data_IF_968643253212
#
_entry.id   IF_968643253212
#
_cell.length_a   1.000
_cell.length_b   1.000
_cell.length_c   1.000
_cell.angle_alpha   90.00
_cell.angle_beta   90.00
_cell.angle_gamma   90.00
#
_symmetry.space_group_name_H-M   'P 1'
#
loop_
_entity.id
_entity.type
_entity.pdbx_description
1 polymer ?
#
# COMPACT_ATOMS: atom_id res chain seq x y z
N UNK A 1 15.61 -24.20 -16.30
CA UNK A 1 14.90 -24.91 -14.86
C UNK A 1 16.37 -23.89 -14.26
N UNK A 2 17.71 -24.14 -15.06
CA UNK A 2 18.53 -23.80 -13.49
C UNK A 2 18.62 -22.10 -13.26
N UNK A 3 17.86 -21.06 -14.02
CA UNK A 3 17.54 -19.86 -14.16
C UNK A 3 17.04 -19.88 -11.97
N UNK A 4 15.78 -20.94 -12.24
CA UNK A 4 14.84 -20.54 -11.82
C UNK A 4 15.24 -21.54 -9.96
N UNK A 5 16.22 -22.55 -10.30
CA UNK A 5 16.77 -22.85 -9.20
C UNK A 5 17.73 -21.77 -8.46
N UNK A 6 18.66 -21.07 -9.49
CA UNK A 6 19.55 -19.98 -8.69
C UNK A 6 18.63 -18.45 -8.05
N UNK A 7 17.88 -18.58 -8.76
CA UNK A 7 16.73 -17.63 -8.07
C UNK A 7 16.01 -17.78 -6.74
N UNK A 8 15.34 -19.48 -6.51
CA UNK A 8 14.61 -20.00 -5.44
C UNK A 8 16.03 -19.71 -4.44
N UNK A 9 17.77 -20.12 -4.55
CA UNK A 9 18.59 -19.93 -3.48
C UNK A 9 18.79 -18.55 -3.07
N UNK A 10 18.35 -18.06 -3.98
CA UNK A 10 18.77 -16.29 -3.74
C UNK A 10 17.77 -15.86 -2.63
N UNK A 11 16.69 -16.60 -3.33
CA UNK A 11 15.92 -15.74 -2.31
C UNK A 11 15.73 -16.48 -0.72
N UNK A 12 15.73 -17.63 -0.77
CA UNK A 12 16.53 -18.60 0.39
C UNK A 12 17.35 -17.81 1.75
N UNK A 13 18.40 -17.77 0.70
CA UNK A 13 19.63 -16.86 1.48
C UNK A 13 19.39 -15.26 2.00
N UNK A 14 18.68 -14.20 0.91
CA UNK A 14 18.19 -12.81 1.21
C UNK A 14 17.23 -13.33 2.89
N UNK A 15 16.06 -13.95 2.48
CA UNK A 15 15.42 -14.02 3.78
C UNK A 15 16.28 -14.70 4.95
N UNK A 16 17.24 -15.51 4.79
CA UNK A 16 17.97 -15.80 5.72
C UNK A 16 18.78 -14.87 7.06
N UNK A 17 19.04 -14.31 6.17
CA UNK A 17 19.98 -13.15 5.79
C UNK A 17 19.36 -11.79 6.69
N UNK A 18 17.83 -11.48 6.18
CA UNK A 18 17.59 -10.68 6.70
C UNK A 18 15.75 -11.26 8.00
N UNK A 19 15.89 -12.34 8.52
CA UNK A 19 15.58 -12.37 9.67
C UNK A 19 15.72 -12.10 10.87
N UNK A 20 17.21 -11.45 11.15
CA UNK A 20 17.38 -11.50 12.36
C UNK A 20 17.42 -10.12 12.34
N UNK A 21 16.90 -8.76 11.71
CA UNK A 21 16.49 -7.39 11.86
C UNK A 21 15.75 -7.50 12.44
N UNK A 22 15.64 -5.79 13.88
CA UNK A 22 15.12 -5.58 14.77
C UNK A 22 14.12 -5.33 15.22
N UNK A 23 14.47 -3.68 13.71
CA UNK A 23 12.89 -2.67 13.71
C UNK A 23 12.66 -3.00 12.19
N UNK A 24 13.25 -3.20 11.31
CA UNK A 24 12.41 -3.69 10.04
C UNK A 24 12.26 -5.28 10.02
N UNK A 25 11.29 -5.59 9.11
CA UNK A 25 10.49 -6.89 9.09
C UNK A 25 10.60 -7.07 7.86
N UNK A 26 11.29 -8.48 7.03
CA UNK A 26 11.48 -9.06 5.83
C UNK A 26 10.34 -10.59 5.83
N UNK A 27 8.69 -10.17 5.68
CA UNK A 27 7.63 -10.97 6.01
C UNK A 27 8.56 -12.24 5.44
N UNK A 28 7.85 -13.59 5.82
CA UNK A 28 8.33 -15.02 5.95
C UNK A 28 7.32 -15.81 5.15
N UNK A 29 7.31 -16.85 4.81
CA UNK A 29 5.94 -17.57 4.31
C UNK A 29 5.67 -18.18 5.94
N UNK A 30 6.20 -18.36 6.75
CA UNK A 30 6.09 -18.70 8.34
C UNK A 30 5.57 -17.70 8.83
N UNK A 31 5.61 -16.24 8.65
CA UNK A 31 4.60 -15.50 9.48
C UNK A 31 2.89 -15.42 9.29
N UNK A 32 2.53 -16.25 8.49
CA UNK A 32 1.06 -16.66 8.08
C UNK A 32 0.77 -17.57 8.00
N UNK A 33 -0.52 -17.89 8.50
CA UNK A 33 -1.35 -18.84 8.80
C UNK A 33 -2.05 -19.09 7.52
N UNK A 34 -2.11 -20.69 7.30
CA UNK A 34 -3.30 -20.63 6.58
C UNK A 34 -4.58 -20.15 6.11
N UNK A 35 -5.36 -19.47 7.55
CA UNK A 35 -6.21 -18.81 7.69
C UNK A 35 -6.00 -17.57 7.22
N UNK A 36 -4.77 -16.76 6.93
CA UNK A 36 -4.37 -15.55 6.64
C UNK A 36 -3.93 -15.20 4.99
N UNK A 37 -3.18 -16.46 4.55
CA UNK A 37 -2.84 -16.70 3.74
C UNK A 37 -3.03 -17.73 2.66
N UNK A 38 -3.95 -17.46 1.57
CA UNK A 38 -4.31 -18.52 0.87
C UNK A 38 -2.86 -19.30 -0.26
N UNK A 39 -2.22 -18.36 -0.41
CA UNK A 39 -0.02 -18.54 -0.80
C UNK A 39 -0.09 -17.27 -1.11
N UNK A 40 1.74 -17.69 -0.82
CA UNK A 40 2.91 -16.42 -0.78
C UNK A 40 3.50 -16.63 -2.09
N UNK A 41 3.74 -15.43 -2.55
CA UNK A 41 4.64 -15.38 -3.44
C UNK A 41 5.99 -14.83 -3.01
N UNK A 42 6.92 -15.25 -3.10
CA UNK A 42 8.10 -15.51 -2.33
C UNK A 42 8.89 -14.87 -3.18
N UNK A 43 9.04 -14.31 -4.31
CA UNK A 43 9.29 -13.22 -5.45
C UNK A 43 8.98 -12.01 -5.04
N UNK A 44 7.66 -11.68 -4.27
CA UNK A 44 7.27 -10.36 -3.42
C UNK A 44 8.03 -10.23 -1.99
N UNK A 45 9.31 -9.38 -2.11
CA UNK A 45 9.74 -8.93 -0.89
C UNK A 45 8.66 -7.94 0.33
N UNK A 46 8.22 -8.46 0.78
CA UNK A 46 7.35 -7.74 1.62
C UNK A 46 8.29 -6.83 3.13
N UNK A 47 8.26 -6.13 2.88
CA UNK A 47 9.41 -5.36 4.25
C UNK A 47 8.53 -4.34 5.04
N UNK A 48 8.15 -4.46 5.83
CA UNK A 48 7.68 -4.05 7.31
C UNK A 48 9.03 -2.74 7.49
N UNK A 49 8.41 -1.44 8.36
CA UNK A 49 9.22 -0.87 8.60
C UNK A 49 9.37 -0.61 10.13
N UNK A 50 7.99 -2.04 10.83
CA UNK A 50 8.26 -1.86 12.28
C UNK A 50 7.39 -0.50 13.45
N UNK A 51 7.20 0.65 12.47
CA UNK A 51 6.52 1.86 13.23
C UNK A 51 7.72 2.83 13.37
N UNK A 52 9.13 2.44 12.67
CA UNK A 52 10.35 3.78 12.70
C UNK A 52 10.05 4.56 11.77
N UNK A 53 9.25 4.16 10.92
CA UNK A 53 8.78 5.33 9.87
C UNK A 53 8.38 5.00 8.55
N UNK A 54 7.92 5.66 8.12
CA UNK A 54 6.52 5.66 6.81
C UNK A 54 7.44 4.82 5.75
N UNK A 55 6.65 3.43 5.02
CA UNK A 55 6.99 2.98 3.99
C UNK A 55 7.74 4.06 3.18
N UNK A 56 7.06 4.44 2.54
CA UNK A 56 7.82 6.33 1.87
C UNK A 56 8.69 6.66 1.82
N UNK A 57 9.16 6.71 2.99
CA UNK A 57 10.31 7.21 3.86
C UNK A 57 11.57 6.24 3.79
N UNK A 58 11.46 4.56 3.99
CA UNK A 58 11.95 4.25 3.75
C UNK A 58 12.17 3.85 1.99
N UNK A 59 11.18 3.98 1.40
CA UNK A 59 11.10 3.65 -0.59
C UNK A 59 12.51 5.11 -0.62
N UNK A 60 11.88 5.92 -0.04
CA UNK A 60 13.16 7.19 -0.83
C UNK A 60 14.60 6.79 0.03
N UNK A 61 15.00 6.64 0.89
CA UNK A 61 15.95 6.10 1.43
C UNK A 61 16.44 4.79 0.24
N UNK A 62 15.82 4.02 0.36
CA UNK A 62 16.16 2.68 -0.64
C UNK A 62 17.14 3.14 -1.97
N UNK A 63 16.22 4.25 -2.47
CA UNK A 63 16.48 4.81 -3.67
C UNK A 63 17.70 6.09 -3.71
N UNK A 64 17.20 6.65 -2.84
CA UNK A 64 18.59 7.84 -2.75
C UNK A 64 19.91 7.64 -2.37
N UNK A 65 19.81 6.46 -1.37
CA UNK A 65 20.89 6.19 -0.69
C UNK A 65 22.31 4.94 -1.28
N UNK A 66 21.38 4.21 -1.44
CA UNK A 66 21.40 2.79 -2.03
C UNK A 66 21.00 2.49 -3.78
N UNK A 67 20.49 3.33 -4.15
CA UNK A 67 20.11 2.89 -5.62
C UNK A 67 19.25 1.90 -5.81
N UNK A 68 18.39 1.35 -4.89
CA UNK A 68 17.41 0.48 -4.93
C UNK A 68 16.00 0.93 -5.10
N UNK A 69 15.53 0.67 -6.34
CA UNK A 69 14.11 1.48 -6.53
C UNK A 69 13.03 0.26 -6.17
N UNK A 70 12.06 0.55 -5.49
CA UNK A 70 10.98 -0.94 -4.90
C UNK A 70 9.94 -0.52 -6.13
N UNK A 71 9.13 -1.16 -5.86
CA UNK A 71 7.82 -1.38 -6.49
C UNK A 71 6.65 -0.45 -6.22
N UNK A 72 6.56 -0.59 -4.60
CA UNK A 72 5.70 0.53 -4.32
C UNK A 72 6.09 0.83 -2.98
N UNK A 73 5.64 1.85 -2.18
CA UNK A 73 5.62 1.56 -0.69
C UNK A 73 4.54 2.34 -0.07
N UNK A 74 3.42 1.65 1.21
CA UNK A 74 2.52 2.66 1.44
C UNK A 74 2.21 2.12 2.83
N UNK A 75 1.33 3.21 4.12
CA UNK A 75 1.75 3.00 5.48
C UNK A 75 2.74 2.83 6.01
N UNK A 76 2.93 1.17 6.56
CA UNK A 76 4.30 1.16 7.23
C UNK A 76 5.07 0.01 6.31
N UNK A 77 5.22 -0.06 5.39
CA UNK A 77 5.42 -1.56 4.62
C UNK A 77 5.97 -0.96 3.29
N UNK A 78 7.04 -1.06 2.75
CA UNK A 78 7.29 -1.28 0.83
C UNK A 78 7.41 -2.65 0.69
N UNK A 79 6.96 -2.76 -1.00
CA UNK A 79 7.22 -4.24 -1.99
C UNK A 79 8.46 -4.08 -2.75
N UNK A 80 9.65 -5.09 -2.52
CA UNK A 80 10.07 -5.03 -3.62
C UNK A 80 10.21 -6.44 -4.65
N UNK A 81 9.55 -6.36 -5.79
CA UNK A 81 9.55 -7.10 -6.69
C UNK A 81 11.17 -7.66 -7.39
N UNK A 82 11.21 -9.07 -7.62
CA UNK A 82 11.86 -9.68 -7.66
C UNK A 82 11.56 -10.77 -8.82
N UNK A 83 13.18 -11.23 -9.13
CA UNK A 83 12.85 -12.09 -11.05
C UNK A 83 13.82 -13.20 -10.85
N UNK A 84 14.05 -13.61 -11.93
CA UNK A 84 15.13 -14.69 -12.20
C UNK A 84 16.35 -14.18 -13.02
N UNK A 85 16.16 -12.55 -13.35
CA UNK A 85 17.23 -11.87 -14.18
C UNK A 85 17.65 -10.73 -12.72
N UNK A 86 17.48 -10.65 -11.57
CA UNK A 86 18.36 -10.47 -10.40
C UNK A 86 19.66 -11.43 -10.04
N UNK A 87 20.47 -10.62 -9.69
CA UNK A 87 22.06 -10.88 -9.75
C UNK A 87 22.44 -11.11 -8.00
N UNK A 88 23.14 -12.09 -7.39
CA UNK A 88 23.51 -11.74 -5.81
C UNK A 88 23.78 -10.54 -5.71
N UNK A 89 24.58 -9.74 -6.73
CA UNK A 89 24.93 -8.37 -5.92
C UNK A 89 23.67 -7.41 -5.67
N UNK A 90 22.60 -7.80 -6.19
CA UNK A 90 21.12 -6.96 -6.29
C UNK A 90 20.70 -7.32 -5.09
N UNK A 91 20.80 -9.13 -4.68
CA UNK A 91 20.26 -9.05 -3.72
C UNK A 91 20.90 -9.06 -2.46
N UNK A 92 22.22 -9.41 -2.66
CA UNK A 92 23.41 -8.43 -1.40
C UNK A 92 22.97 -6.83 -1.21
N UNK A 93 23.36 -6.04 -2.19
CA UNK A 93 23.22 -4.86 -1.83
C UNK A 93 21.56 -4.53 -1.36
N UNK A 94 20.56 -4.89 -1.16
CA UNK A 94 19.35 -5.01 -0.63
C UNK A 94 19.18 -5.57 0.62
N UNK A 95 19.84 -6.35 0.69
CA UNK A 95 20.18 -7.11 2.40
C UNK A 95 20.97 -6.22 3.14
N UNK A 96 22.60 -5.86 2.43
CA UNK A 96 23.40 -4.92 3.45
C UNK A 96 22.71 -3.28 3.55
N UNK A 97 21.43 -3.02 2.89
CA UNK A 97 20.74 -1.37 2.90
C UNK A 97 20.02 -1.80 4.61
N UNK A 98 19.35 -2.87 4.33
CA UNK A 98 18.32 -3.05 5.00
C UNK A 98 18.88 -3.45 6.94
N UNK A 99 19.92 -4.33 6.44
CA UNK A 99 20.94 -4.01 7.76
C UNK A 99 21.47 -3.12 8.37
N UNK A 100 22.05 -2.00 7.58
CA UNK A 100 22.80 -0.57 7.89
C UNK A 100 21.51 0.42 8.19
N UNK A 101 20.20 0.59 7.93
CA UNK A 101 18.97 1.22 8.08
C UNK A 101 18.46 0.69 9.23
N UNK A 102 18.21 -0.30 9.80
CA UNK A 102 17.72 -1.20 10.54
C UNK A 102 18.73 -1.18 12.00
N UNK A 103 20.31 -0.88 11.81
CA UNK A 103 20.80 -0.19 12.87
C UNK A 103 20.80 1.35 13.30
N UNK A 104 20.21 1.57 12.00
CA UNK A 104 19.48 2.86 12.45
C UNK A 104 18.47 3.86 12.68
N UNK A 105 17.82 3.08 12.87
CA UNK A 105 16.20 3.48 13.26
C UNK A 105 15.50 2.64 14.77
N UNK A 106 14.71 3.43 15.38
CA UNK A 106 14.18 2.97 16.16
C UNK A 106 12.79 2.81 16.28
N UNK A 107 11.77 1.73 16.51
CA UNK A 107 10.81 1.52 17.10
C UNK A 107 10.07 2.61 17.60
N UNK A 108 9.32 3.51 16.94
CA UNK A 108 8.56 4.38 17.33
C UNK A 108 7.05 4.42 18.24
N UNK A 109 6.42 4.92 19.44
CA UNK A 109 4.94 4.19 19.57
C UNK A 109 4.16 4.58 18.74
N UNK A 110 3.29 3.33 19.21
CA UNK A 110 2.06 3.00 18.11
C UNK A 110 1.51 4.73 17.71
N UNK A 111 1.48 4.89 16.89
CA UNK A 111 0.58 5.95 16.05
C UNK A 111 -0.36 5.35 15.80
N UNK A 112 -2.00 5.57 15.97
CA UNK A 112 -3.02 4.88 15.66
C UNK A 112 -3.03 5.24 13.84
N UNK A 113 -2.54 3.99 13.23
CA UNK A 113 -2.76 4.16 12.19
C UNK A 113 -4.17 3.61 11.92
N UNK A 114 -4.91 4.05 10.85
CA UNK A 114 -6.25 3.50 10.10
C UNK A 114 -6.28 2.25 9.54
N UNK A 115 -7.01 1.23 10.30
CA UNK A 115 -6.66 -0.30 9.55
C UNK A 115 -7.43 -0.39 7.73
N UNK A 116 -6.77 -1.22 7.00
CA UNK A 116 -7.40 -1.48 5.91
C UNK A 116 -9.00 -1.73 5.89
N UNK A 117 -9.44 -2.17 6.70
CA UNK A 117 -10.66 -2.55 6.99
C UNK A 117 -11.49 -1.30 7.25
N UNK A 118 -11.03 -0.50 7.27
CA UNK A 118 -11.88 0.76 8.00
C UNK A 118 -11.93 1.52 6.41
N UNK A 119 -11.05 1.61 5.85
CA UNK A 119 -10.76 2.12 4.57
C UNK A 119 -11.66 1.91 3.59
N UNK A 120 -11.25 0.33 3.21
CA UNK A 120 -12.10 -0.51 2.18
C UNK A 120 -13.37 -1.42 2.72
N UNK A 121 -14.06 -0.75 3.15
CA UNK A 121 -15.67 -0.68 3.81
C UNK A 121 -16.39 -1.53 2.39
N UNK A 122 -17.19 -1.86 2.55
CA UNK A 122 -18.42 -2.32 1.59
C UNK A 122 -19.19 -1.26 1.25
N UNK A 123 -19.27 -0.55 0.32
CA UNK A 123 -20.56 0.96 0.34
C UNK A 123 -21.90 -0.18 -0.68
N UNK A 124 -22.80 0.49 -0.19
CA UNK A 124 -23.81 0.56 -0.70
C UNK A 124 -24.13 1.01 -1.93
N UNK A 125 -24.31 -0.29 -3.20
CA UNK A 125 -24.94 0.14 -4.08
C UNK A 125 -25.72 0.49 -4.73
N UNK A 126 -25.85 1.61 -5.31
CA UNK A 126 -27.63 2.18 -6.00
C UNK A 126 -27.60 2.19 -7.33
N UNK A 127 -26.92 2.06 -8.07
CA UNK A 127 -26.60 2.25 -9.51
C UNK A 127 -25.31 1.44 -10.00
N UNK A 128 -25.56 1.23 -11.16
CA UNK A 128 -24.08 0.17 -12.16
C UNK A 128 -23.01 1.74 -12.43
N UNK A 129 -21.90 0.92 -12.36
CA UNK A 129 -20.66 1.78 -12.47
C UNK A 129 -20.84 2.61 -14.11
N UNK A 130 -21.48 1.78 -15.25
CA UNK A 130 -21.55 2.67 -16.28
C UNK A 130 -22.97 3.27 -16.23
N UNK A 131 -24.20 3.22 -15.57
CA UNK A 131 -25.25 3.97 -15.26
C UNK A 131 -25.11 5.33 -14.69
N UNK A 132 -23.28 5.73 -14.04
CA UNK A 132 -23.31 6.18 -12.60
C UNK A 132 -22.45 7.43 -13.72
N UNK A 133 -21.46 6.63 -14.51
CA UNK A 133 -20.75 8.03 -15.23
C UNK A 133 -21.47 8.13 -16.88
N UNK A 134 -22.22 7.72 -16.64
CA UNK A 134 -23.15 8.14 -18.23
C UNK A 134 -24.30 9.00 -17.57
N UNK A 135 -24.43 9.06 -16.12
CA UNK A 135 -25.45 10.20 -15.67
C UNK A 135 -24.69 11.52 -15.53
N UNK A 136 -25.68 12.49 -15.31
CA UNK A 136 -25.36 13.87 -15.38
C UNK A 136 -24.59 14.05 -13.99
N UNK A 137 -23.20 14.79 -13.85
CA UNK A 137 -22.75 14.83 -12.50
C UNK A 137 -22.50 16.36 -12.18
N UNK A 138 -22.15 16.55 -10.87
CA UNK A 138 -21.99 17.70 -10.12
C UNK A 138 -21.08 17.50 -9.43
N UNK A 139 -19.60 18.69 -9.41
CA UNK A 139 -18.92 19.03 -8.41
C UNK A 139 -19.80 19.12 -6.91
N UNK A 140 -19.37 19.03 -5.81
CA UNK A 140 -19.74 19.07 -4.29
C UNK A 140 -18.31 19.07 -3.76
N UNK A 141 -18.62 20.00 -2.20
CA UNK A 141 -17.57 19.70 -1.18
C UNK A 141 -17.62 18.13 -0.96
N UNK A 142 -16.52 17.94 -0.88
CA UNK A 142 -16.52 16.62 0.13
C UNK A 142 -17.07 16.07 1.28
N UNK A 143 -17.22 17.70 2.33
CA UNK A 143 -18.29 17.56 3.18
C UNK A 143 -19.51 17.36 3.32
N UNK A 144 -19.77 17.90 1.95
CA UNK A 144 -21.57 18.11 1.57
C UNK A 144 -22.34 16.53 1.00
N UNK A 145 -21.08 15.26 0.51
CA UNK A 145 -21.32 14.39 -0.33
C UNK A 145 -22.01 13.39 0.61
N UNK A 146 -22.24 13.51 1.38
CA UNK A 146 -23.04 12.67 2.36
C UNK A 146 -24.48 12.45 1.93
N UNK A 147 -24.70 11.06 1.53
CA UNK A 147 -26.40 10.97 1.32
C UNK A 147 -26.17 11.09 -0.60
N UNK A 148 -25.48 11.64 -0.82
CA UNK A 148 -25.67 11.24 -2.74
C UNK A 148 -24.59 10.08 -3.25
N UNK A 149 -24.49 9.79 -4.41
CA UNK A 149 -24.10 8.85 -5.32
C UNK A 149 -22.97 9.32 -5.84
N UNK A 150 -21.67 8.54 -5.47
CA UNK A 150 -20.45 8.68 -6.16
C UNK A 150 -20.33 8.86 -7.53
N UNK A 151 -19.92 9.85 -8.70
CA UNK A 151 -20.15 9.86 -9.89
C UNK A 151 -18.59 9.34 -10.73
N UNK A 152 -17.62 9.08 -9.70
CA UNK A 152 -16.28 8.78 -9.92
C UNK A 152 -15.40 7.92 -9.29
N UNK A 153 -14.55 7.28 -9.53
CA UNK A 153 -13.94 6.47 -8.67
C UNK A 153 -12.64 7.20 -7.80
N UNK A 154 -12.59 7.23 -6.45
CA UNK A 154 -11.53 7.28 -5.23
C UNK A 154 -10.98 6.09 -4.61
N UNK A 155 -9.66 6.54 -4.94
CA UNK A 155 -8.57 5.57 -4.64
C UNK A 155 -7.68 5.77 -4.24
N UNK A 156 -7.20 5.55 -2.86
CA UNK A 156 -5.37 5.27 -2.52
C UNK A 156 -4.31 4.74 -3.39
N UNK A 157 -3.39 5.74 -4.14
CA UNK A 157 -2.13 5.08 -4.87
C UNK A 157 -0.90 5.34 -4.30
N UNK A 158 -0.30 4.34 -3.94
CA UNK A 158 -0.77 3.16 -4.33
C UNK A 158 -1.44 2.20 -2.76
N UNK A 159 -2.11 1.06 -3.68
CA UNK A 159 -2.08 0.19 -4.78
C UNK A 159 -2.85 0.93 -5.71
N UNK A 160 -3.75 1.70 -5.46
CA UNK A 160 -4.65 1.64 -6.27
C UNK A 160 -5.60 1.14 -6.05
N UNK A 161 -6.07 0.65 -4.90
CA UNK A 161 -7.55 -0.04 -4.27
C UNK A 161 -8.50 0.97 -3.92
N UNK A 162 -10.29 0.97 -4.96
CA UNK A 162 -11.07 2.23 -4.69
C UNK A 162 -11.48 2.30 -3.11
N UNK A 163 -11.87 3.03 -2.68
CA UNK A 163 -12.64 3.58 -1.40
C UNK A 163 -14.06 3.40 -1.70
N UNK A 164 -14.00 4.33 -2.89
CA UNK A 164 -15.29 4.36 -3.55
C UNK A 164 -15.89 4.18 -5.01
N UNK A 165 -16.50 3.65 -5.35
CA UNK A 165 -16.50 3.30 -7.05
C UNK A 165 -18.09 4.49 -7.73
N UNK A 166 -17.81 4.71 -8.67
CA UNK A 166 -19.36 5.18 -9.22
C UNK A 166 -20.45 4.23 -8.98
N UNK A 167 -21.31 4.51 -8.52
CA UNK A 167 -22.46 4.40 -8.09
C UNK A 167 -22.68 3.91 -6.77
N UNK A 168 -21.67 3.87 -5.86
CA UNK A 168 -21.69 3.91 -5.01
C UNK A 168 -22.76 5.10 -4.19
N UNK A 169 -23.34 4.74 -2.94
CA UNK A 169 -23.73 5.52 -1.95
C UNK A 169 -22.14 6.49 -1.12
N UNK A 170 -22.68 7.46 -0.72
CA UNK A 170 -21.77 8.10 0.01
C UNK A 170 -21.97 8.27 1.34
N UNK A 171 -21.46 7.51 2.09
CA UNK A 171 -21.91 8.00 3.38
C UNK A 171 -21.26 8.81 4.68
N UNK A 172 -21.38 9.27 5.88
CA UNK A 172 -20.76 10.43 6.57
C UNK A 172 -19.39 9.55 6.61
N UNK A 173 -19.33 7.98 7.20
CA UNK A 173 -18.29 7.58 7.75
C UNK A 173 -16.92 7.44 6.02
N UNK A 174 -17.79 7.65 5.00
CA UNK A 174 -16.97 7.62 4.01
C UNK A 174 -16.11 8.46 3.57
N UNK A 175 -16.93 9.62 3.98
CA UNK A 175 -16.35 11.23 3.35
C UNK A 175 -15.68 11.31 4.76
N UNK A 176 -15.61 11.03 6.02
CA UNK A 176 -14.88 11.18 7.08
C UNK A 176 -13.29 10.43 7.03
N UNK A 177 -13.49 8.89 6.48
CA UNK A 177 -12.48 8.01 6.17
C UNK A 177 -11.33 9.02 4.97
N UNK A 178 -12.41 9.22 3.37
CA UNK A 178 -11.45 10.27 2.62
C UNK A 178 -10.59 10.97 3.08
N UNK A 179 -11.13 11.78 3.72
CA UNK A 179 -10.47 13.10 4.87
C UNK A 179 -9.83 13.08 5.59
N UNK A 180 -9.82 11.45 6.36
CA UNK A 180 -8.52 11.49 7.47
C UNK A 180 -7.33 10.75 7.00
N UNK A 181 -7.52 9.47 5.40
CA UNK A 181 -6.38 9.31 4.56
C UNK A 181 -5.94 10.48 3.91
N UNK A 182 -6.77 11.52 4.00
CA UNK A 182 -5.67 12.98 3.59
C UNK A 182 -5.11 13.89 4.17
N UNK A 183 -5.61 13.93 5.56
CA UNK A 183 -4.98 14.19 6.66
C UNK A 183 -3.55 13.40 7.15
N UNK A 184 -3.60 12.35 6.55
CA UNK A 184 -2.27 11.64 6.92
C UNK A 184 -1.25 11.41 5.91
N UNK A 185 -1.47 12.28 4.75
CA UNK A 185 -0.93 12.24 3.88
C UNK A 185 -0.73 11.07 2.33
N UNK A 186 -1.73 10.63 2.93
CA UNK A 186 -2.10 9.30 1.62
C UNK A 186 -2.45 9.80 0.20
N UNK A 187 -2.18 9.38 -0.57
CA UNK A 187 -1.84 10.05 -1.83
C UNK A 187 -3.32 9.18 -2.52
N UNK A 188 -4.60 10.33 -2.90
CA UNK A 188 -5.77 10.00 -2.35
C UNK A 188 -5.98 10.96 -3.91
N UNK A 189 -6.43 9.80 -5.07
CA UNK A 189 -6.70 10.32 -6.26
C UNK A 189 -8.40 9.46 -6.62
N UNK A 190 -8.40 10.73 -7.64
CA UNK A 190 -9.85 10.26 -8.20
C UNK A 190 -11.07 11.71 -7.43
N UNK A 191 -10.01 12.48 -7.16
CA UNK A 191 -11.00 13.80 -6.62
C UNK A 191 -10.63 15.11 -7.33
N UNK A 192 -11.44 15.85 -7.95
CA UNK A 192 -11.43 17.16 -8.62
C UNK A 192 -10.29 17.78 -7.78
N UNK A 193 -10.16 17.74 -6.83
CA UNK A 193 -9.25 18.31 -5.78
C UNK A 193 -9.66 17.66 -4.40
N UNK A 194 -8.54 17.81 -3.75
CA UNK A 194 -8.70 17.05 -2.21
C UNK A 194 -9.95 17.87 -1.11
N UNK A 195 -10.49 18.58 -1.65
CA UNK A 195 -12.07 19.57 -1.18
C UNK A 195 -13.03 18.88 -1.77
N UNK A 196 -13.27 18.43 -2.67
CA UNK A 196 -14.04 18.17 -3.84
C UNK A 196 -14.49 16.40 -4.34
N UNK A 197 -15.57 16.53 -4.38
CA UNK A 197 -15.78 15.17 -5.05
C UNK A 197 -17.30 15.15 -6.21
N UNK A 198 -16.89 13.96 -7.39
CA UNK A 198 -18.12 14.49 -8.71
C UNK A 198 -19.42 13.40 -8.36
N UNK A 199 -20.26 13.75 -7.75
CA UNK A 199 -21.66 12.83 -7.45
C UNK A 199 -22.45 12.75 -8.32
N UNK A 200 -23.38 11.99 -8.75
CA UNK A 200 -24.68 11.60 -9.68
C UNK A 200 -25.67 12.80 -9.34
N UNK A 201 -26.20 14.09 -10.12
CA UNK A 201 -27.39 14.90 -10.36
C UNK A 201 -28.69 13.83 -9.67
#
# INVERSE_FOLDING_TARGET
EMLFAAYSRRLAEFRDKTKNLKTLQVLQPSDFSKQEAFSFDPGKLLILTGNSMSGQALQEILLREYGLQMEMASGNYVVAMTSIMDTDEGFARLSDALECIDGTVHKKEETSEISPREIYREQKTVMTIDQALDAEQKTVRLEEAAGAVSGDYVYLYPPGIPVLVPGEAIDVQTVETIRHCIRLGLEVEGLPDLTCINVVK
#
